data_IF_718761906076
#
_entry.id   IF_718761906076
#
_cell.length_a   1.000
_cell.length_b   1.000
_cell.length_c   1.000
_cell.angle_alpha   90.00
_cell.angle_beta   90.00
_cell.angle_gamma   90.00
#
_symmetry.space_group_name_H-M   'P 1'
#
loop_
_entity.id
_entity.type
_entity.pdbx_description
1 polymer ?
#
# COMPACT_ATOMS: atom_id res chain seq x y z
N UNK A 1 -18.03 -3.01 -18.76
CA UNK A 1 -17.28 -1.60 -17.71
C UNK A 1 -16.01 -2.86 -17.21
N UNK A 2 -15.05 -2.35 -17.76
CA UNK A 2 -13.52 -2.64 -16.68
C UNK A 2 -13.23 -2.16 -15.40
N UNK A 3 -14.04 -2.78 -14.26
CA UNK A 3 -13.60 -2.22 -13.28
C UNK A 3 -12.42 -1.98 -12.58
N UNK A 4 -11.50 -1.95 -12.00
CA UNK A 4 -10.70 -1.61 -10.75
C UNK A 4 -9.86 -2.73 -10.51
N UNK A 5 -8.94 -3.69 -10.94
CA UNK A 5 -7.75 -3.86 -11.13
C UNK A 5 -6.49 -2.74 -11.18
N UNK A 6 -6.76 -1.82 -11.85
CA UNK A 6 -6.04 -0.57 -11.48
C UNK A 6 -6.08 0.09 -10.90
N UNK A 7 -6.86 0.48 -9.81
CA UNK A 7 -7.15 1.09 -8.48
C UNK A 7 -7.29 1.18 -7.72
N UNK A 8 -6.04 2.30 -6.50
CA UNK A 8 -5.65 2.14 -5.36
C UNK A 8 -7.26 1.77 -4.87
N UNK A 9 -7.37 1.04 -3.51
CA UNK A 9 -8.48 0.21 -2.87
C UNK A 9 -8.42 1.44 -1.76
N UNK A 10 -7.61 2.23 -1.13
CA UNK A 10 -7.35 3.20 -0.50
C UNK A 10 -8.02 4.65 -0.61
N UNK A 11 -7.75 5.43 -1.64
CA UNK A 11 -7.11 6.84 -2.60
C UNK A 11 -8.49 6.25 -3.28
N UNK A 12 -8.97 5.51 -4.14
CA UNK A 12 -9.81 4.85 -5.63
C UNK A 12 -9.43 5.43 -6.37
N UNK A 13 -8.23 6.27 -6.59
CA UNK A 13 -7.42 6.40 -7.37
C UNK A 13 -6.89 5.84 -8.64
N UNK A 14 -6.57 5.51 -9.85
CA UNK A 14 -5.94 5.10 -10.59
C UNK A 14 -4.66 5.02 -10.03
N UNK A 15 -4.17 3.87 -10.42
CA UNK A 15 -2.66 3.71 -10.38
C UNK A 15 -1.89 4.24 -11.96
N UNK A 16 -1.21 4.58 -11.80
CA UNK A 16 -0.22 5.57 -12.62
C UNK A 16 1.78 4.78 -12.32
N UNK A 17 2.18 5.02 -13.50
CA UNK A 17 3.38 4.64 -12.84
C UNK A 17 4.77 6.38 -12.26
N UNK A 18 3.71 6.92 -12.23
CA UNK A 18 4.36 8.49 -11.04
C UNK A 18 4.44 8.14 -9.46
N UNK A 19 2.79 8.89 -9.13
CA UNK A 19 2.86 8.79 -7.48
C UNK A 19 2.08 7.62 -7.05
N UNK A 20 1.11 7.57 -8.03
CA UNK A 20 -0.06 5.69 -7.94
C UNK A 20 0.95 4.54 -7.95
N UNK A 21 1.63 4.69 -8.20
CA UNK A 21 2.59 3.11 -8.36
C UNK A 21 2.24 2.10 -7.50
N UNK A 22 1.61 1.01 -8.16
CA UNK A 22 1.17 -0.36 -7.11
C UNK A 22 2.43 -0.87 -6.31
N UNK A 23 1.99 -0.98 -5.48
CA UNK A 23 3.04 -1.62 -4.16
C UNK A 23 2.17 -2.74 -3.63
N UNK A 24 2.77 -4.23 -4.09
CA UNK A 24 2.17 -5.26 -3.25
C UNK A 24 2.93 -5.13 -1.88
N UNK A 25 1.96 -5.82 -1.00
CA UNK A 25 2.81 -6.38 -0.19
C UNK A 25 2.96 -7.61 -0.06
N UNK A 26 3.51 -8.22 1.12
CA UNK A 26 3.75 -10.24 0.75
C UNK A 26 2.40 -11.09 1.24
N UNK A 27 1.11 -9.97 1.57
CA UNK A 27 -0.56 -10.72 1.74
C UNK A 27 -1.03 -11.08 0.02
N UNK A 28 -0.07 -10.45 -0.96
CA UNK A 28 -0.63 -10.36 -1.99
C UNK A 28 -1.68 -9.24 -2.62
N UNK A 29 -1.94 -7.78 -1.49
CA UNK A 29 -2.96 -6.95 -1.43
C UNK A 29 -1.67 -5.72 -2.18
N UNK A 30 -2.37 -5.08 -2.96
CA UNK A 30 -1.56 -4.08 -3.79
C UNK A 30 -2.26 -3.04 -3.18
N UNK A 31 -1.70 -1.76 -2.71
CA UNK A 31 -1.83 -0.23 -2.86
C UNK A 31 -0.97 0.45 -3.18
N UNK A 32 -1.15 2.29 -3.89
CA UNK A 32 -0.51 3.39 -4.17
C UNK A 32 0.79 3.10 -3.19
N UNK A 33 1.74 3.53 -3.90
CA UNK A 33 2.91 4.35 -3.06
C UNK A 33 2.71 5.31 -1.75
N UNK A 34 1.58 6.26 -2.73
CA UNK A 34 1.42 7.36 -2.22
C UNK A 34 0.04 6.73 -0.56
N UNK A 35 -0.51 6.16 -0.75
CA UNK A 35 -1.13 5.55 0.32
C UNK A 35 -0.78 4.81 1.32
N UNK A 36 0.71 3.87 0.57
CA UNK A 36 1.39 3.57 1.88
C UNK A 36 2.48 3.98 2.78
N UNK A 37 3.03 5.58 1.86
CA UNK A 37 3.42 6.34 2.08
C UNK A 37 2.99 6.35 3.78
N UNK A 38 1.50 7.35 3.80
CA UNK A 38 0.81 7.89 4.19
C UNK A 38 0.46 6.67 5.65
N UNK A 39 0.40 5.71 5.21
CA UNK A 39 -0.37 4.41 6.71
C UNK A 39 1.28 4.66 7.69
N UNK A 40 2.68 4.79 6.44
CA UNK A 40 3.94 4.01 7.41
C UNK A 40 3.99 5.52 7.80
N UNK A 41 3.98 6.81 7.87
CA UNK A 41 3.75 7.85 8.42
C UNK A 41 3.02 8.19 9.69
N UNK A 42 1.99 7.40 9.79
CA UNK A 42 1.04 6.84 10.80
C UNK A 42 1.35 5.99 11.43
N UNK A 43 1.84 4.96 10.94
CA UNK A 43 2.48 3.75 12.06
C UNK A 43 3.89 3.92 12.68
N UNK A 44 4.36 4.79 12.10
CA UNK A 44 5.55 5.32 12.45
C UNK A 44 6.18 5.86 14.13
N UNK A 45 4.90 6.29 14.43
CA UNK A 45 5.30 6.51 16.19
C UNK A 45 4.89 5.42 17.17
N UNK A 46 4.75 3.65 16.78
CA UNK A 46 3.79 2.66 17.32
C UNK A 46 4.51 1.52 16.44
N UNK A 47 4.86 1.42 15.44
CA UNK A 47 5.36 0.05 14.75
C UNK A 47 6.60 0.52 13.40
N UNK A 48 7.69 1.02 14.00
CA UNK A 48 8.86 1.10 13.15
C UNK A 48 8.73 -0.63 12.40
N UNK A 49 8.83 0.01 11.00
CA UNK A 49 9.01 -1.10 10.08
C UNK A 49 7.87 -2.11 9.84
N UNK A 50 6.76 -1.97 10.44
CA UNK A 50 6.02 -2.90 10.45
C UNK A 50 4.55 -2.18 9.50
N UNK A 51 4.16 -2.49 8.48
CA UNK A 51 3.07 -1.78 8.01
C UNK A 51 2.16 -2.97 7.71
N UNK A 52 0.54 -2.54 8.01
CA UNK A 52 -0.51 -3.44 7.94
C UNK A 52 -1.36 -3.20 7.43
N UNK A 53 -1.27 -4.40 6.15
CA UNK A 53 -1.93 -4.57 5.86
C UNK A 53 -3.82 -3.51 5.33
N UNK A 54 -4.36 -2.47 5.24
CA UNK A 54 -5.45 -2.13 5.58
C UNK A 54 -6.77 -3.51 5.07
N UNK A 55 -6.29 -4.35 3.86
CA UNK A 55 -7.44 -5.33 3.71
C UNK A 55 -7.40 -6.34 4.29
N UNK A 56 -6.27 -7.16 4.61
CA UNK A 56 -6.79 -8.34 5.10
C UNK A 56 -5.71 -8.50 6.78
N UNK A 57 -5.41 -6.91 7.32
CA UNK A 57 -5.10 -6.75 8.73
C UNK A 57 -3.29 -7.55 8.51
N UNK A 58 -2.96 -8.48 8.02
CA UNK A 58 -1.79 -9.12 7.76
C UNK A 58 -0.40 -7.94 8.03
N UNK A 59 0.42 -8.31 8.92
CA UNK A 59 1.29 -7.18 9.31
C UNK A 59 2.62 -7.56 7.78
N UNK A 60 2.95 -7.11 7.82
CA UNK A 60 4.20 -7.17 6.43
C UNK A 60 5.49 -6.41 6.92
N UNK A 61 6.29 -7.16 7.25
CA UNK A 61 7.74 -6.56 7.28
C UNK A 61 7.88 -6.17 5.86
N UNK A 62 8.51 -4.60 6.37
CA UNK A 62 8.74 -3.60 4.74
C UNK A 62 10.06 -4.43 4.18
N UNK A 63 9.36 -5.08 2.95
CA UNK A 63 9.94 -5.28 2.30
C UNK A 63 11.40 -3.95 1.75
N UNK A 64 11.93 -3.84 2.06
CA UNK A 64 13.19 -2.69 1.43
C UNK A 64 13.08 -3.09 0.03
N UNK A 65 12.73 -1.70 -0.74
CA UNK A 65 12.52 -1.66 -2.10
C UNK A 65 14.20 -1.32 -2.72
N UNK A 66 15.10 -2.19 -2.49
CA UNK A 66 16.08 -2.02 -3.10
C UNK A 66 15.80 -1.56 -4.70
#
# INVERSE_FOLDING_TARGET
PAGSEDECPICTEPYDDQRHKPALLNCNHGLCRACLRAIMDTAAGAELGRVRCPICRQKTPMLVWE
#
